data_IF_116168574498
#
_entry.id   IF_116168574498
#
_cell.length_a   1.000
_cell.length_b   1.000
_cell.length_c   1.000
_cell.angle_alpha   90.00
_cell.angle_beta   90.00
_cell.angle_gamma   90.00
#
_symmetry.space_group_name_H-M   'P 1'
#
loop_
_entity.id
_entity.type
_entity.pdbx_description
1 polymer ?
#
# COMPACT_ATOMS: atom_id res chain seq x y z
N UNK A 1 15.11 -5.02 33.04
CA UNK A 1 14.92 -5.03 31.30
C UNK A 1 14.41 -6.11 30.86
N UNK A 2 13.02 -5.68 30.41
CA UNK A 2 12.55 -6.85 29.24
C UNK A 2 11.53 -6.02 28.35
N UNK A 3 11.92 -5.02 27.29
CA UNK A 3 11.51 -4.92 26.82
C UNK A 3 10.83 -5.86 25.52
N UNK A 4 9.13 -5.79 25.88
CA UNK A 4 8.51 -6.39 24.45
C UNK A 4 8.90 -5.98 23.04
N UNK A 5 8.97 -6.84 22.44
CA UNK A 5 8.96 -6.60 20.67
C UNK A 5 7.44 -6.66 20.57
N UNK A 6 7.08 -5.54 19.86
CA UNK A 6 5.56 -5.70 19.53
C UNK A 6 5.47 -6.30 18.03
N UNK A 7 5.39 -7.36 17.64
CA UNK A 7 4.81 -8.83 16.72
C UNK A 7 4.38 -7.44 15.74
N UNK A 8 5.51 -7.11 14.88
CA UNK A 8 5.10 -6.62 13.09
C UNK A 8 4.34 -7.75 12.36
N UNK A 9 3.20 -7.58 12.30
CA UNK A 9 2.51 -8.45 11.16
C UNK A 9 2.55 -7.78 10.11
N UNK A 10 2.95 -8.07 9.05
CA UNK A 10 1.93 -7.00 8.19
C UNK A 10 1.32 -7.39 7.66
N UNK A 11 -0.14 -6.88 7.94
CA UNK A 11 -1.78 -7.62 8.44
C UNK A 11 -1.98 -7.74 6.62
N UNK A 12 -1.59 -8.49 5.42
CA UNK A 12 -1.72 -8.33 4.25
C UNK A 12 -3.31 -9.05 3.97
N UNK A 13 -3.86 -9.18 5.37
CA UNK A 13 -4.75 -10.52 5.46
C UNK A 13 -5.98 -9.94 6.04
N UNK A 14 -6.12 -8.76 6.27
CA UNK A 14 -7.38 -8.04 7.14
C UNK A 14 -7.81 -7.57 5.84
N UNK A 15 -8.94 -7.60 5.27
CA UNK A 15 -9.83 -7.39 3.89
C UNK A 15 -11.20 -6.72 4.12
N UNK A 16 -11.27 -6.69 5.76
CA UNK A 16 -12.64 -6.49 6.77
C UNK A 16 -12.74 -5.57 7.20
N UNK A 17 -10.98 -4.34 6.99
CA UNK A 17 -11.04 -3.64 8.27
C UNK A 17 -11.46 -1.63 8.04
N UNK A 18 -11.65 -1.91 6.44
CA UNK A 18 -11.84 -0.97 5.92
C UNK A 18 -13.46 -0.16 5.86
N UNK A 19 -13.87 0.97 6.26
CA UNK A 19 -15.64 1.36 5.86
C UNK A 19 -15.61 1.33 4.35
N UNK A 20 -16.64 0.57 3.91
CA UNK A 20 -16.97 0.48 2.81
C UNK A 20 -17.61 2.22 2.27
N UNK A 21 -17.14 2.36 1.10
CA UNK A 21 -17.43 4.20 0.45
C UNK A 21 -18.39 3.54 -0.38
N UNK A 22 -20.16 3.97 -0.11
CA UNK A 22 -21.24 3.91 -0.60
C UNK A 22 -21.58 4.97 -0.98
N UNK A 23 -20.90 6.31 -1.01
CA UNK A 23 -21.37 7.55 -1.20
C UNK A 23 -19.95 8.50 -0.73
N UNK A 24 -20.72 9.79 -2.07
CA UNK A 24 -19.09 10.48 -1.86
C UNK A 24 -18.72 10.77 -0.81
N UNK A 25 -19.67 11.06 0.05
CA UNK A 25 -19.81 12.01 1.61
C UNK A 25 -17.74 10.84 2.38
N UNK A 26 -18.87 9.74 2.34
CA UNK A 26 -18.07 8.35 3.06
C UNK A 26 -16.54 8.01 2.27
N UNK A 27 -16.58 8.51 0.79
CA UNK A 27 -15.12 8.45 0.11
C UNK A 27 -14.27 9.84 0.91
N UNK A 28 -14.60 11.15 0.78
CA UNK A 28 -14.09 12.28 1.27
C UNK A 28 -14.12 11.93 3.04
N UNK A 29 -14.84 11.30 3.79
CA UNK A 29 -14.38 10.98 4.98
C UNK A 29 -12.89 9.48 4.99
N UNK A 30 -13.03 8.71 4.61
CA UNK A 30 -12.57 7.54 3.64
C UNK A 30 -11.40 8.31 3.62
N UNK A 31 -10.81 9.40 2.45
CA UNK A 31 -9.72 10.16 2.31
C UNK A 31 -9.16 10.89 3.28
N UNK A 32 -10.30 11.57 3.78
CA UNK A 32 -9.56 12.55 4.94
C UNK A 32 -8.59 11.56 6.04
N UNK A 33 -9.22 10.57 6.77
CA UNK A 33 -8.76 9.57 7.58
C UNK A 33 -7.27 8.99 6.70
N UNK A 34 -6.92 8.16 5.55
CA UNK A 34 -6.22 8.20 5.01
C UNK A 34 -4.70 9.23 5.15
N UNK A 35 -5.35 10.43 4.73
CA UNK A 35 -4.43 11.69 4.88
C UNK A 35 -3.70 11.99 5.84
N UNK A 36 -4.87 12.04 7.17
CA UNK A 36 -4.50 12.13 8.66
C UNK A 36 -3.10 11.12 8.73
N UNK A 37 -3.20 10.34 8.79
CA UNK A 37 -2.20 9.04 8.98
C UNK A 37 -0.76 9.03 8.00
N UNK A 38 -1.30 9.45 7.12
CA UNK A 38 -0.20 9.90 6.25
C UNK A 38 0.48 11.43 7.22
N UNK A 39 -0.05 11.93 7.65
CA UNK A 39 0.67 13.55 8.40
C UNK A 39 1.32 12.76 9.39
N UNK A 40 0.67 12.15 10.41
CA UNK A 40 0.73 11.25 11.84
C UNK A 40 2.27 10.67 11.24
N UNK A 41 2.15 10.11 10.33
CA UNK A 41 3.53 9.06 9.75
C UNK A 41 4.59 9.81 9.54
N UNK A 42 4.49 10.75 8.69
CA UNK A 42 5.36 12.34 8.27
C UNK A 42 6.02 12.60 9.91
N UNK A 43 5.03 12.91 10.54
CA UNK A 43 5.58 13.25 11.73
C UNK A 43 6.12 12.60 12.61
N UNK A 44 5.87 11.16 12.87
CA UNK A 44 6.68 10.20 13.68
C UNK A 44 7.94 10.12 13.56
N UNK A 45 8.41 9.93 12.22
CA UNK A 45 9.60 10.42 11.43
C UNK A 45 10.42 11.47 11.56
N UNK A 46 9.76 12.07 12.49
CA UNK A 46 11.51 13.13 12.40
C UNK A 46 12.71 12.63 13.06
N UNK A 47 13.27 12.15 12.24
CA UNK A 47 14.19 10.35 12.26
C UNK A 47 15.52 11.14 11.64
N UNK A 48 16.64 10.58 12.26
CA UNK A 48 17.85 10.35 11.53
C UNK A 48 17.92 9.21 11.10
N UNK A 49 19.37 9.32 10.08
CA UNK A 49 19.35 8.48 8.96
C UNK A 49 19.51 7.01 8.81
N UNK A 50 20.59 6.31 10.47
CA UNK A 50 20.85 5.08 10.80
C UNK A 50 20.19 4.14 10.55
N UNK A 51 19.08 4.12 10.51
CA UNK A 51 17.92 2.72 10.79
C UNK A 51 17.11 2.51 10.01
N UNK A 52 17.67 2.31 8.44
CA UNK A 52 16.28 2.88 7.21
C UNK A 52 17.27 1.30 6.14
N UNK A 53 16.17 0.36 5.98
CA UNK A 53 17.33 -1.07 5.11
C UNK A 53 16.73 -0.70 3.87
N UNK A 54 15.46 -0.29 3.39
CA UNK A 54 15.01 0.34 2.35
C UNK A 54 15.54 2.01 1.06
N UNK A 55 15.81 2.52 2.21
CA UNK A 55 16.34 3.45 1.97
C UNK A 55 17.71 3.73 1.56
N UNK A 56 18.26 2.94 2.75
CA UNK A 56 19.81 2.70 2.30
C UNK A 56 19.67 1.25 0.90
N UNK A 57 19.14 0.55 0.86
CA UNK A 57 19.38 -0.23 -0.30
C UNK A 57 19.20 1.27 -1.31
N UNK A 58 17.95 1.65 -1.73
CA UNK A 58 17.92 3.00 -2.87
C UNK A 58 19.35 3.69 -2.81
N UNK A 59 19.94 4.36 -1.84
CA UNK A 59 20.67 4.48 -1.66
C UNK A 59 22.07 4.04 -2.33
N UNK A 60 22.48 2.75 -1.59
CA UNK A 60 23.76 2.19 -2.06
C UNK A 60 23.55 1.65 -3.31
N UNK A 61 22.12 1.56 -4.38
CA UNK A 61 22.40 1.28 -5.53
C UNK A 61 22.44 2.24 -6.27
N UNK A 62 22.04 4.17 -5.91
CA UNK A 62 22.42 4.90 -6.31
C UNK A 62 23.89 5.05 -6.45
N UNK A 63 24.74 5.06 -5.90
CA UNK A 63 26.02 4.80 -5.65
C UNK A 63 26.99 3.94 -6.43
N UNK A 64 26.14 3.39 -7.31
CA UNK A 64 26.59 2.07 -8.55
C UNK A 64 26.15 1.70 -9.39
N UNK A 65 25.11 2.96 -9.27
CA UNK A 65 24.29 2.95 -10.86
C UNK A 65 25.21 3.83 -11.70
N UNK A 66 25.30 3.69 -12.98
CA UNK A 66 25.97 4.92 -14.00
C UNK A 66 25.35 6.02 -14.11
N UNK A 67 26.02 6.86 -14.64
CA UNK A 67 25.31 8.87 -14.57
C UNK A 67 24.60 8.18 -15.50
N UNK A 68 23.17 8.87 -15.37
CA UNK A 68 21.91 8.80 -15.57
C UNK A 68 20.71 7.81 -15.27
N UNK A 69 20.94 7.14 -14.36
CA UNK A 69 19.99 6.22 -13.65
C UNK A 69 19.43 6.95 -12.30
N UNK A 70 18.25 7.54 -12.51
CA UNK A 70 17.67 7.97 -11.32
C UNK A 70 17.14 7.14 -10.64
N UNK A 71 16.79 6.75 -9.30
CA UNK A 71 16.41 6.53 -8.37
C UNK A 71 15.27 7.15 -7.53
N UNK A 72 14.90 8.51 -7.55
CA UNK A 72 14.72 9.27 -6.83
C UNK A 72 13.02 9.02 -6.22
N UNK A 73 12.44 8.04 -6.63
CA UNK A 73 11.12 7.69 -6.06
C UNK A 73 11.29 5.70 -5.60
N UNK A 74 10.68 6.23 -4.09
CA UNK A 74 10.64 4.64 -3.80
C UNK A 74 8.80 4.33 -3.38
N UNK A 75 8.33 3.60 -4.46
CA UNK A 75 7.17 3.32 -4.44
C UNK A 75 7.23 1.91 -3.32
N UNK A 76 6.56 1.82 -2.60
CA UNK A 76 6.45 1.13 -1.19
C UNK A 76 5.02 0.99 -0.42
N UNK A 77 4.53 0.26 0.29
CA UNK A 77 3.15 0.49 1.29
C UNK A 77 1.78 0.25 0.36
N UNK A 78 0.79 -0.63 0.70
CA UNK A 78 -0.15 -0.90 0.66
C UNK A 78 -1.61 -0.20 1.62
N UNK A 79 -2.47 -0.05 1.01
CA UNK A 79 -3.66 0.09 2.23
C UNK A 79 -3.42 -0.47 3.95
N UNK A 80 -2.72 -1.34 4.07
CA UNK A 80 -2.53 -2.15 5.25
C UNK A 80 -1.09 -2.08 5.80
N UNK A 81 -0.19 -1.22 5.21
CA UNK A 81 1.43 -0.96 5.48
C UNK A 81 1.80 0.43 5.05
N UNK A 82 1.01 1.50 4.57
CA UNK A 82 1.75 2.80 4.19
C UNK A 82 2.58 3.62 5.28
N UNK A 83 1.61 3.53 6.54
CA UNK A 83 2.17 4.10 7.49
C UNK A 83 3.73 4.18 7.55
N UNK A 84 3.88 2.60 8.07
CA UNK A 84 5.50 1.89 8.44
C UNK A 84 6.17 2.42 6.99
N UNK A 85 5.34 2.25 5.45
CA UNK A 85 6.03 2.21 4.45
C UNK A 85 6.63 4.25 4.66
N UNK A 86 5.98 4.96 5.06
CA UNK A 86 6.29 6.22 4.99
C UNK A 86 7.53 6.81 5.63
N UNK A 87 7.36 5.51 6.99
CA UNK A 87 8.31 5.74 8.15
C UNK A 87 9.76 5.12 7.51
N UNK A 88 9.65 4.52 6.41
CA UNK A 88 10.66 3.94 6.17
C UNK A 88 11.31 4.44 4.73
N UNK A 89 10.62 5.36 4.10
CA UNK A 89 11.05 6.27 3.27
C UNK A 89 10.33 6.49 2.13
N UNK A 90 8.73 5.89 1.96
CA UNK A 90 8.20 5.42 0.49
C UNK A 90 8.45 7.16 0.31
N UNK A 91 8.13 6.86 -0.52
CA UNK A 91 7.68 8.65 -1.64
C UNK A 91 6.65 8.68 -2.39
N UNK A 92 6.08 7.28 -2.31
CA UNK A 92 5.11 6.94 -3.03
C UNK A 92 4.01 5.62 -2.61
N UNK A 93 3.11 5.61 -2.12
CA UNK A 93 2.05 4.40 -1.62
C UNK A 93 1.05 4.38 -2.10
N UNK A 94 0.33 3.16 -2.25
CA UNK A 94 -0.39 2.97 -3.38
C UNK A 94 -1.47 2.15 -2.11
N UNK A 95 -2.86 3.27 -1.88
CA UNK A 95 -3.50 2.87 -0.90
C UNK A 95 -5.31 2.68 -1.68
N UNK A 96 -5.77 2.00 -1.73
CA UNK A 96 -6.95 1.52 -2.16
C UNK A 96 -8.34 0.90 -1.48
N UNK A 97 -8.00 -0.49 -0.73
CA UNK A 97 -9.16 -0.41 0.49
C UNK A 97 -9.17 0.17 1.94
N UNK A 98 -8.36 1.10 1.86
CA UNK A 98 -8.67 2.63 2.91
C UNK A 98 -9.09 3.64 2.73
N UNK A 99 -9.48 3.73 1.24
CA UNK A 99 -10.06 4.58 0.48
C UNK A 99 -11.75 4.37 -0.10
N UNK A 100 -11.84 3.06 -0.52
CA UNK A 100 -13.23 2.60 -1.31
C UNK A 100 -13.78 1.40 -0.45
N UNK A 101 -13.04 0.80 0.55
CA UNK A 101 -13.58 -0.57 1.30
C UNK A 101 -12.72 -1.80 0.23
N UNK A 102 -13.32 -3.09 0.94
CA UNK A 102 -13.37 -4.27 0.29
C UNK A 102 -13.57 -4.33 -1.17
N UNK A 103 -12.67 -5.17 -2.25
CA UNK A 103 -13.00 -5.15 -3.66
C UNK A 103 -14.64 -6.20 -3.32
N UNK A 104 -15.23 -5.87 -4.49
CA UNK A 104 -16.44 -6.31 -4.29
C UNK A 104 -16.22 -8.11 -4.93
N UNK A 105 -15.25 -8.30 -5.67
CA UNK A 105 -14.85 -9.98 -6.13
C UNK A 105 -13.27 -10.46 -5.78
N UNK A 106 -13.15 -11.57 -5.68
CA UNK A 106 -12.33 -12.30 -4.63
C UNK A 106 -10.78 -11.95 -6.15
N UNK A 107 -9.72 -12.14 -5.60
CA UNK A 107 -8.51 -11.99 -6.50
C UNK A 107 -8.60 -12.48 -7.34
N UNK A 108 -9.13 -13.93 -7.28
CA UNK A 108 -8.98 -15.03 -8.90
C UNK A 108 -9.90 -14.29 -10.30
N UNK A 109 -10.72 -13.08 -10.15
CA UNK A 109 -11.58 -12.76 -10.75
C UNK A 109 -10.73 -11.59 -11.42
N UNK A 110 -10.17 -10.51 -11.22
CA UNK A 110 -9.38 -9.57 -11.79
C UNK A 110 -7.81 -10.31 -11.94
N UNK A 111 -7.40 -11.16 -11.38
CA UNK A 111 -6.22 -11.69 -11.71
C UNK A 111 -6.60 -13.60 -12.17
N UNK A 112 -7.14 -13.92 -13.26
CA UNK A 112 -7.50 -15.16 -13.34
C UNK A 112 -6.02 -16.07 -14.02
N UNK A 113 -5.51 -17.07 -13.15
CA UNK A 113 -4.47 -18.00 -13.38
C UNK A 113 -4.55 -18.22 -14.84
N UNK A 114 -3.46 -18.42 -15.47
CA UNK A 114 -3.62 -18.96 -17.00
C UNK A 114 -4.77 -20.26 -17.34
N UNK A 115 -4.74 -21.18 -16.43
CA UNK A 115 -5.69 -22.29 -16.51
C UNK A 115 -7.27 -21.59 -16.15
N UNK A 116 -7.31 -19.97 -15.59
CA UNK A 116 -8.64 -19.55 -15.84
C UNK A 116 -8.92 -18.68 -17.05
N UNK A 117 -8.15 -18.44 -17.97
CA UNK A 117 -8.50 -18.00 -19.36
C UNK A 117 -9.42 -18.44 -19.47
N UNK A 118 -11.22 -17.20 -19.57
CA UNK A 118 -12.34 -18.07 -20.70
C UNK A 118 -11.65 -18.51 -21.76
N UNK A 119 -12.29 -19.49 -22.49
CA UNK A 119 -12.55 -19.61 -23.69
C UNK A 119 -13.07 -18.16 -24.07
N UNK A 120 -12.43 -17.78 -25.60
CA UNK A 120 -13.07 -16.27 -26.04
C UNK A 120 -14.80 -16.05 -26.07
N UNK A 121 -15.48 -17.47 -25.81
CA UNK A 121 -16.78 -17.41 -25.66
C UNK A 121 -17.86 -17.18 -24.35
N UNK A 122 -16.85 -17.53 -23.60
CA UNK A 122 -17.56 -16.94 -21.85
C UNK A 122 -17.81 -15.68 -21.32
N UNK A 123 -18.70 -14.77 -21.73
CA UNK A 123 -19.29 -13.59 -21.63
C UNK A 123 -19.20 -13.55 -20.19
N UNK A 124 -18.01 -11.90 -19.93
CA UNK A 124 -17.84 -11.57 -18.59
C UNK A 124 -19.45 -11.21 -17.95
N UNK A 125 -19.45 -11.44 -17.06
CA UNK A 125 -20.64 -11.57 -15.73
C UNK A 125 -20.81 -9.18 -16.08
N UNK A 126 -22.00 -9.18 -16.14
CA UNK A 126 -22.24 -7.64 -16.50
C UNK A 126 -22.02 -7.08 -14.69
N UNK A 127 -21.38 -5.95 -15.24
CA UNK A 127 -20.99 -5.05 -13.73
C UNK A 127 -21.79 -4.83 -13.37
N UNK A 128 -22.33 -5.22 -11.84
CA UNK A 128 -23.79 -5.04 -11.66
C UNK A 128 -23.60 -3.28 -11.44
N UNK A 129 -25.08 -2.53 -11.62
CA UNK A 129 -24.94 -1.41 -11.80
C UNK A 129 -24.80 -0.36 -10.02
#
# INVERSE_FOLDING_TARGET
MTGQAQHLTTLHADHGRYPQAVSVEDFRRNLAAVQQRIIDACHRVGRDPATVRLRELRDRLLAHVSEGVSLQELSMGMSGDFEIAIEEGATVVRVGQAIFGARAMPDAYYWPTADARPRNDDELPALAP
#
